data_IF_225440512955
#
_entry.id   IF_225440512955
#
_cell.length_a   1.000
_cell.length_b   1.000
_cell.length_c   1.000
_cell.angle_alpha   90.00
_cell.angle_beta   90.00
_cell.angle_gamma   90.00
#
_symmetry.space_group_name_H-M   'P 1'
#
loop_
_entity.id
_entity.type
_entity.pdbx_description
1 polymer ?
#
# COMPACT_ATOMS: atom_id res chain seq x y z
N UNK A 1 10.40 -1.27 13.48
CA UNK A 1 11.08 -1.02 12.35
C UNK A 1 10.31 -0.06 10.92
N UNK A 2 10.18 0.69 10.06
CA UNK A 2 9.05 1.42 9.64
C UNK A 2 9.58 0.59 7.62
N UNK A 3 11.18 0.50 8.02
CA UNK A 3 11.75 -0.17 6.91
C UNK A 3 11.61 -1.52 6.86
N UNK A 4 11.80 -1.96 7.81
CA UNK A 4 10.66 -3.75 7.91
C UNK A 4 9.44 -3.87 7.06
N UNK A 5 8.69 -3.28 6.96
CA UNK A 5 7.38 -2.80 7.31
C UNK A 5 7.08 -2.86 5.45
N UNK A 6 7.98 -1.61 5.11
CA UNK A 6 8.08 -1.52 3.40
C UNK A 6 8.50 -2.40 2.85
N UNK A 7 9.59 -3.24 3.19
CA UNK A 7 10.26 -4.37 2.76
C UNK A 7 9.17 -5.70 2.59
N UNK A 8 8.42 -5.98 3.47
CA UNK A 8 7.30 -6.66 3.19
C UNK A 8 6.14 -6.62 1.82
N UNK A 9 5.75 -5.13 2.56
CA UNK A 9 4.62 -4.65 1.62
C UNK A 9 5.36 -4.81 0.10
N UNK A 10 6.61 -4.63 -0.07
CA UNK A 10 7.11 -4.46 -1.45
C UNK A 10 7.34 -6.09 -1.83
N UNK A 11 7.63 -6.48 -0.90
CA UNK A 11 7.42 -7.73 -1.27
C UNK A 11 6.21 -9.26 -1.50
N UNK A 12 5.18 -8.38 -0.80
CA UNK A 12 3.74 -9.02 -1.98
C UNK A 12 3.37 -8.01 -2.44
N UNK A 13 4.17 -6.85 -3.10
CA UNK A 13 3.49 -6.24 -4.02
C UNK A 13 3.95 -6.84 -5.16
N UNK A 14 5.51 -7.26 -5.00
CA UNK A 14 6.15 -7.99 -6.35
C UNK A 14 5.77 -9.48 -7.02
N UNK A 15 5.13 -10.12 -5.64
CA UNK A 15 4.44 -11.50 -5.66
C UNK A 15 3.43 -11.11 -6.79
N UNK A 16 2.38 -10.32 -6.11
CA UNK A 16 1.17 -9.97 -6.68
C UNK A 16 1.16 -9.57 -8.35
N UNK A 17 2.65 -8.41 -8.57
CA UNK A 17 2.74 -8.24 -9.95
C UNK A 17 3.11 -9.95 -10.69
N UNK A 18 4.09 -10.37 -10.63
CA UNK A 18 4.58 -12.08 -10.73
C UNK A 18 3.36 -12.66 -11.28
N UNK A 19 2.19 -13.28 -10.24
CA UNK A 19 1.33 -13.68 -10.85
C UNK A 19 0.46 -13.20 -12.12
N UNK A 20 0.17 -11.82 -11.98
CA UNK A 20 -0.23 -11.36 -13.34
C UNK A 20 1.10 -10.79 -15.25
N UNK A 21 2.16 -12.08 -14.58
CA UNK A 21 2.97 -12.41 -15.43
C UNK A 21 3.64 -10.96 -15.89
N UNK A 22 3.94 -10.36 -14.76
CA UNK A 22 4.71 -8.73 -14.75
C UNK A 22 6.30 -9.68 -13.85
N UNK A 23 7.26 -9.08 -14.47
CA UNK A 23 8.67 -9.86 -14.09
C UNK A 23 9.07 -8.31 -13.31
N UNK A 24 9.65 -8.16 -11.99
CA UNK A 24 10.12 -7.07 -11.10
C UNK A 24 11.17 -7.43 -10.53
N UNK A 25 11.84 -7.04 -10.87
CA UNK A 25 13.42 -7.23 -9.77
C UNK A 25 13.31 -6.34 -8.52
N UNK A 26 13.39 -7.30 -7.28
CA UNK A 26 12.58 -6.54 -5.73
C UNK A 26 14.21 -5.95 -5.61
N UNK A 27 15.04 -5.82 -5.65
CA UNK A 27 16.16 -5.38 -5.51
C UNK A 27 16.06 -3.38 -5.93
N UNK A 28 15.84 -3.41 -7.56
CA UNK A 28 15.82 -2.41 -8.18
C UNK A 28 14.46 -1.67 -7.77
N UNK A 29 13.44 -2.06 -7.91
CA UNK A 29 12.16 -1.71 -6.92
C UNK A 29 12.43 -1.06 -5.57
N UNK A 30 13.08 -1.08 -5.10
CA UNK A 30 13.55 -1.02 -3.45
C UNK A 30 14.27 0.18 -3.70
N UNK A 31 15.45 0.28 -4.28
CA UNK A 31 16.28 1.10 -4.41
C UNK A 31 15.40 2.30 -5.46
N UNK A 32 14.72 1.97 -6.29
CA UNK A 32 13.77 3.18 -6.61
C UNK A 32 12.85 3.70 -5.82
N UNK A 33 12.24 3.21 -4.81
CA UNK A 33 11.20 3.86 -3.62
C UNK A 33 12.47 4.14 -2.75
N UNK A 34 13.02 3.63 -2.42
CA UNK A 34 13.97 4.87 -1.36
C UNK A 34 14.32 6.44 -1.57
N UNK A 35 14.90 6.06 -3.37
CA UNK A 35 15.24 7.64 -3.79
C UNK A 35 14.13 8.44 -3.88
N UNK A 36 12.60 7.69 -4.45
CA UNK A 36 11.66 8.71 -3.98
C UNK A 36 11.44 8.79 -2.67
N UNK A 37 11.14 8.14 -1.73
CA UNK A 37 11.04 8.87 -0.90
C UNK A 37 11.79 9.61 0.04
N UNK A 38 13.41 9.81 -0.30
CA UNK A 38 14.20 10.91 0.05
C UNK A 38 13.95 12.12 -0.45
N UNK A 39 13.44 12.27 -2.54
CA UNK A 39 13.24 12.97 -3.21
C UNK A 39 11.80 13.81 -2.60
N UNK A 40 11.11 13.23 -2.06
CA UNK A 40 9.84 13.53 -1.75
C UNK A 40 9.37 13.66 -0.33
N UNK A 41 10.72 13.85 0.59
CA UNK A 41 11.16 14.03 2.30
C UNK A 41 9.79 14.64 2.78
N UNK A 42 9.69 15.85 2.63
CA UNK A 42 8.75 16.41 2.83
C UNK A 42 7.14 17.03 1.55
N UNK A 43 7.09 15.34 0.75
CA UNK A 43 5.54 15.35 0.32
C UNK A 43 4.68 14.89 1.11
N UNK A 44 3.58 15.42 1.36
CA UNK A 44 2.57 14.93 2.11
C UNK A 44 1.71 13.72 1.09
N UNK A 45 1.53 12.53 1.59
CA UNK A 45 1.23 11.60 1.10
C UNK A 45 -0.62 12.20 0.27
N UNK A 46 -0.50 11.58 -0.77
CA UNK A 46 -2.41 11.65 -1.46
C UNK A 46 -3.34 11.35 -0.22
N UNK A 47 -3.25 9.91 0.07
CA UNK A 47 -4.33 9.59 0.61
C UNK A 47 -4.40 10.58 2.25
N UNK A 48 -3.45 10.70 2.72
CA UNK A 48 -3.30 11.78 3.75
C UNK A 48 -4.18 12.91 3.96
N UNK A 49 -3.94 13.57 2.45
CA UNK A 49 -4.80 14.70 2.26
C UNK A 49 -5.91 14.58 1.94
N UNK A 50 -6.34 12.92 1.26
CA UNK A 50 -8.06 13.29 1.17
C UNK A 50 -8.59 12.75 2.73
N UNK A 51 -7.84 12.10 3.43
CA UNK A 51 -8.07 11.41 4.86
C UNK A 51 -8.96 13.24 5.53
N UNK A 52 -7.69 14.05 5.77
CA UNK A 52 -7.56 15.40 6.10
C UNK A 52 -8.89 16.46 5.52
N UNK A 53 -8.80 16.18 4.33
CA UNK A 53 -10.18 17.12 3.13
C UNK A 53 -11.84 15.77 3.58
N UNK A 54 -11.39 15.16 4.30
CA UNK A 54 -12.68 14.22 4.52
C UNK A 54 -13.40 13.38 3.23
N UNK A 55 -12.11 13.20 2.28
CA UNK A 55 -12.89 12.40 0.88
C UNK A 55 -12.30 10.81 1.07
N UNK A 56 -12.89 9.98 0.70
CA UNK A 56 -12.58 9.03 0.04
C UNK A 56 -11.32 8.59 -0.38
N UNK A 57 -10.23 7.71 0.09
CA UNK A 57 -9.09 7.10 -0.58
C UNK A 57 -8.69 6.37 -1.75
N UNK A 58 -7.79 6.35 -2.14
CA UNK A 58 -7.18 5.53 -3.06
C UNK A 58 -7.20 4.21 -2.68
N UNK A 59 -7.15 3.54 -1.40
CA UNK A 59 -6.76 2.47 -0.83
C UNK A 59 -6.78 1.51 -1.52
N UNK A 60 -8.55 1.07 -1.68
CA UNK A 60 -8.82 0.07 -2.64
C UNK A 60 -8.33 -0.14 -3.93
N UNK A 61 -7.85 1.37 -4.15
CA UNK A 61 -7.76 0.95 -5.84
C UNK A 61 -6.09 0.96 -6.05
N UNK A 62 -5.48 0.99 -4.76
CA UNK A 62 -3.84 0.72 -4.98
C UNK A 62 -3.57 -0.81 -3.98
N UNK A 63 -3.85 -0.65 -2.96
CA UNK A 63 -3.90 -2.12 -2.23
C UNK A 63 -4.75 -3.17 -2.16
N UNK A 64 -5.73 -2.80 -2.80
CA UNK A 64 -6.77 -3.76 -2.93
C UNK A 64 -7.00 -4.66 -3.88
N UNK A 65 -6.28 -4.02 -4.89
CA UNK A 65 -5.91 -4.50 -6.60
C UNK A 65 -4.58 -5.57 -6.05
N UNK A 66 -3.70 -5.07 -5.32
CA UNK A 66 -2.09 -6.55 -4.92
C UNK A 66 -3.42 -7.57 -3.79
N UNK A 67 -4.31 -7.39 -3.24
CA UNK A 67 -4.80 -8.39 -2.29
C UNK A 67 -6.08 -9.26 -3.97
N UNK A 68 -6.39 -8.33 -4.33
CA UNK A 68 -7.47 -9.27 -5.28
C UNK A 68 -6.52 -10.33 -6.42
N UNK A 69 -5.36 -9.53 -6.24
CA UNK A 69 -4.25 -10.55 -7.31
C UNK A 69 -3.65 -11.69 -6.81
N UNK A 70 -3.96 -12.19 -5.41
CA UNK A 70 -3.52 -13.20 -4.45
C UNK A 70 -4.97 -13.84 -4.40
N UNK A 71 -5.85 -13.04 -4.43
CA UNK A 71 -7.07 -14.04 -4.23
C UNK A 71 -7.59 -14.54 -5.23
N UNK A 72 -7.28 -14.57 -6.58
CA UNK A 72 -7.49 -14.95 -7.58
C UNK A 72 -6.90 -16.41 -7.95
N UNK A 73 -5.76 -16.25 -7.07
CA UNK A 73 -4.81 -17.52 -6.79
C UNK A 73 -4.49 -18.07 -5.70
N UNK A 74 -5.23 -18.15 -4.74
CA UNK A 74 -5.64 -18.44 -3.17
C UNK A 74 -4.45 -18.34 -2.63
N UNK A 75 -3.64 -16.90 -2.98
CA UNK A 75 -2.43 -16.42 -2.29
C UNK A 75 -2.94 -15.40 -1.15
N UNK A 76 -2.79 -15.29 -0.07
CA UNK A 76 -2.67 -14.21 0.90
C UNK A 76 -2.00 -13.03 0.84
N UNK A 77 -1.76 -11.93 1.23
CA UNK A 77 -0.92 -10.83 1.43
C UNK A 77 -1.27 -10.12 2.83
N UNK A 78 -0.71 -11.13 4.08
CA UNK A 78 -1.62 -10.26 4.61
C UNK A 78 -0.82 -9.15 5.55
N UNK A 79 0.60 -8.72 4.49
CA UNK A 79 0.79 -7.10 5.65
C UNK A 79 0.00 -6.04 5.37
N UNK A 80 0.12 -6.37 3.77
CA UNK A 80 -1.04 -5.46 2.70
C UNK A 80 -2.10 -5.70 2.97
N UNK A 81 -3.19 -6.58 3.48
CA UNK A 81 -4.18 -6.42 4.20
C UNK A 81 -4.20 -5.61 5.79
N UNK A 82 -3.51 -6.09 6.38
CA UNK A 82 -3.29 -5.13 7.71
C UNK A 82 -3.19 -3.72 7.75
N UNK A 83 -2.59 -3.21 6.35
CA UNK A 83 -2.40 -1.85 6.49
C UNK A 83 -3.43 -1.22 5.53
N UNK A 84 -4.18 -2.21 4.28
CA UNK A 84 -4.74 -2.06 3.94
C UNK A 84 -6.27 -1.21 4.99
N UNK A 85 -6.51 -2.38 6.16
CA UNK A 85 -8.03 -2.16 7.04
C UNK A 85 -7.37 -0.85 8.34
N UNK A 86 -6.00 -0.56 8.33
CA UNK A 86 -5.76 0.23 9.17
C UNK A 86 -5.75 1.56 8.42
N UNK A 87 -5.22 2.13 7.39
CA UNK A 87 -5.91 3.10 6.47
C UNK A 87 -7.15 3.18 6.75
N UNK A 88 -8.47 2.30 5.64
CA UNK A 88 -9.58 2.29 6.08
C UNK A 88 -10.08 2.67 7.65
N UNK A 89 -9.60 2.19 8.69
CA UNK A 89 -9.69 2.63 10.02
C UNK A 89 -9.60 4.04 9.80
N UNK A 90 -8.62 4.75 9.49
CA UNK A 90 -8.06 6.49 9.67
C UNK A 90 -9.02 7.14 8.84
N UNK A 91 -9.36 6.34 8.22
CA UNK A 91 -10.47 7.17 6.47
C UNK A 91 -11.49 7.20 7.48
N UNK A 92 -12.19 6.78 8.05
CA UNK A 92 -13.53 6.50 9.08
C UNK A 92 -13.14 7.28 10.64
N UNK A 93 -12.39 7.33 11.05
CA UNK A 93 -11.84 8.36 12.38
C UNK A 93 -12.39 9.76 11.58
N UNK A 94 -11.60 10.03 10.22
CA UNK A 94 -11.21 11.55 9.52
C UNK A 94 -12.69 11.59 9.08
N UNK A 95 -13.52 10.78 8.77
CA UNK A 95 -14.95 11.28 8.21
C UNK A 95 -16.08 11.67 9.14
N UNK A 96 -15.60 11.38 10.61
CA UNK A 96 -16.42 11.61 11.81
C UNK A 96 -17.51 10.22 12.06
N UNK A 97 -17.11 9.28 11.38
CA UNK A 97 -17.63 7.98 11.78
C UNK A 97 -16.96 6.78 12.43
N UNK A 98 -17.03 7.19 13.74
CA UNK A 98 -16.45 6.61 14.65
C UNK A 98 -17.69 4.93 14.85
N UNK A 99 -16.54 3.96 14.52
CA UNK A 99 -17.57 2.21 14.62
C UNK A 99 -18.46 2.23 15.36
#
# INVERSE_FOLDING_TARGET
DIAAVMDLLLSEAVEAMSLKGVAIDLEEIRAKIMETLEKTSSNRASMLQDMEAGRRTEIDNISGQVLAAGEVHGIDFPCTRVVTLLVKGLERGFSGSVI
#
